data_IF_068255475870
#
_entry.id   IF_068255475870
#
_cell.length_a   1.000
_cell.length_b   1.000
_cell.length_c   1.000
_cell.angle_alpha   90.00
_cell.angle_beta   90.00
_cell.angle_gamma   90.00
#
_symmetry.space_group_name_H-M   'P 1'
#
loop_
_entity.id
_entity.type
_entity.pdbx_description
1 polymer ?
#
# COMPACT_ATOMS: atom_id res chain seq x y z
N UNK A 1 24.82 11.39 5.94
CA UNK A 1 23.77 11.48 4.64
C UNK A 1 24.80 11.52 3.83
N UNK A 2 25.83 12.31 2.72
CA UNK A 2 26.06 12.15 1.64
C UNK A 2 26.64 10.72 1.11
N UNK A 3 27.30 9.91 1.97
CA UNK A 3 27.76 8.90 1.95
C UNK A 3 27.02 7.56 1.28
N UNK A 4 25.36 7.94 1.93
CA UNK A 4 24.73 7.20 1.55
C UNK A 4 23.85 7.24 0.45
N UNK A 5 24.05 8.58 0.22
CA UNK A 5 23.24 9.39 -1.00
C UNK A 5 24.01 8.52 -2.19
N UNK A 6 25.49 8.97 -2.16
CA UNK A 6 26.63 8.04 -3.15
C UNK A 6 25.88 6.85 -3.59
N UNK A 7 26.37 5.82 -2.46
CA UNK A 7 26.15 4.57 -2.34
C UNK A 7 24.83 4.16 -3.14
N UNK A 8 23.89 4.68 -2.97
CA UNK A 8 22.03 4.43 -3.46
C UNK A 8 22.31 4.25 -4.81
N UNK A 9 23.24 5.80 -5.74
CA UNK A 9 23.21 6.25 -6.72
C UNK A 9 23.76 5.09 -7.14
N UNK A 10 25.43 4.98 -7.32
CA UNK A 10 26.20 3.82 -7.59
C UNK A 10 25.72 2.75 -8.03
N UNK A 11 25.07 2.01 -6.58
CA UNK A 11 24.63 0.59 -6.58
C UNK A 11 23.58 1.15 -8.26
N UNK A 12 22.38 1.79 -7.93
CA UNK A 12 21.35 2.13 -9.24
C UNK A 12 20.95 2.45 -9.96
N UNK A 13 22.80 2.80 -10.71
CA UNK A 13 23.70 2.72 -12.02
C UNK A 13 24.09 1.68 -12.21
N UNK A 14 24.45 0.49 -11.77
CA UNK A 14 25.11 -0.42 -11.77
C UNK A 14 24.64 -1.49 -12.20
N UNK A 15 23.58 -1.59 -11.25
CA UNK A 15 22.30 -2.62 -10.93
C UNK A 15 20.77 -2.58 -11.82
N UNK A 16 20.50 -3.76 -12.36
CA UNK A 16 19.40 -3.37 -13.07
C UNK A 16 18.46 -4.26 -12.14
N UNK A 17 17.86 -3.72 -10.98
CA UNK A 17 16.56 -4.40 -9.84
C UNK A 17 15.80 -5.05 -11.66
N UNK A 18 14.90 -5.98 -11.02
CA UNK A 18 13.62 -7.17 -11.90
C UNK A 18 12.51 -6.51 -11.15
N UNK A 19 12.63 -5.75 -9.94
CA UNK A 19 11.46 -5.01 -9.05
C UNK A 19 11.22 -3.70 -8.54
N UNK A 20 10.28 -3.19 -8.68
CA UNK A 20 10.08 -1.74 -8.35
C UNK A 20 11.04 -1.08 -7.18
N UNK A 21 11.77 -0.29 -7.45
CA UNK A 21 12.57 0.82 -6.56
C UNK A 21 12.00 1.82 -6.05
N UNK A 22 11.69 2.15 -4.95
CA UNK A 22 11.39 3.83 -4.30
C UNK A 22 12.50 3.66 -3.52
N UNK A 23 13.02 5.08 -3.47
CA UNK A 23 14.02 5.66 -2.46
C UNK A 23 13.31 6.26 -1.67
N UNK A 24 13.49 6.10 -0.20
CA UNK A 24 13.32 6.90 1.05
C UNK A 24 14.18 8.11 1.13
N UNK A 25 13.70 9.21 0.77
CA UNK A 25 14.19 10.44 0.73
C UNK A 25 14.35 10.97 2.47
N UNK A 26 15.03 12.34 2.50
CA UNK A 26 14.95 13.06 3.59
C UNK A 26 13.78 13.55 3.68
N UNK A 27 12.95 13.84 4.86
CA UNK A 27 12.02 15.43 5.30
C UNK A 27 12.23 16.20 4.59
N UNK A 28 11.33 17.13 4.03
CA UNK A 28 11.38 18.85 3.96
C UNK A 28 12.29 19.75 4.93
N UNK A 29 11.93 19.10 5.69
CA UNK A 29 12.71 20.04 7.26
C UNK A 29 14.17 19.72 7.37
N UNK A 30 14.60 19.05 6.74
CA UNK A 30 16.05 18.71 6.82
C UNK A 30 16.74 19.78 5.45
N UNK A 31 17.91 19.51 5.53
CA UNK A 31 18.86 20.61 4.50
C UNK A 31 19.07 19.83 3.68
N UNK A 32 18.44 18.12 3.39
CA UNK A 32 19.32 17.02 2.70
C UNK A 32 18.10 16.60 1.59
N UNK A 33 16.66 17.14 1.84
CA UNK A 33 15.41 17.01 1.33
C UNK A 33 16.10 17.38 -0.60
N UNK A 34 16.49 18.20 -0.78
CA UNK A 34 17.03 18.61 -2.79
C UNK A 34 18.28 18.07 -3.10
N UNK A 35 19.45 17.73 -2.11
CA UNK A 35 20.36 17.04 -2.51
C UNK A 35 19.87 15.96 -3.04
N UNK A 36 19.31 15.00 -1.98
CA UNK A 36 18.27 13.31 -2.42
C UNK A 36 17.59 13.67 -3.64
N UNK A 37 17.00 14.24 -3.92
CA UNK A 37 16.42 14.80 -5.64
C UNK A 37 17.34 14.96 -6.08
N UNK A 38 18.24 15.72 -6.28
CA UNK A 38 19.09 15.62 -7.27
C UNK A 38 20.05 14.65 -7.69
N UNK A 39 20.13 13.78 -6.48
CA UNK A 39 20.81 12.75 -7.05
C UNK A 39 20.20 11.44 -7.46
N UNK A 40 18.61 11.35 -7.24
CA UNK A 40 18.38 10.44 -7.95
C UNK A 40 17.34 10.82 -9.44
N UNK A 41 17.31 11.96 -9.69
CA UNK A 41 16.47 12.74 -10.52
C UNK A 41 16.26 11.74 -11.94
N UNK A 42 17.58 11.34 -12.21
CA UNK A 42 18.13 10.73 -13.43
C UNK A 42 18.15 9.32 -13.29
N UNK A 43 17.81 8.40 -12.12
CA UNK A 43 18.02 7.30 -11.90
C UNK A 43 16.79 6.50 -12.40
N UNK A 44 16.78 5.14 -13.16
CA UNK A 44 15.63 3.96 -13.55
C UNK A 44 15.61 3.73 -12.37
N UNK A 45 14.35 4.45 -11.43
CA UNK A 45 13.51 3.59 -10.69
C UNK A 45 12.13 3.94 -10.30
N UNK A 46 11.05 3.39 -10.11
CA UNK A 46 10.22 3.81 -9.53
C UNK A 46 9.15 4.70 -9.21
N UNK A 47 10.51 5.12 -8.19
CA UNK A 47 9.91 6.57 -7.81
C UNK A 47 10.32 6.33 -6.18
N UNK A 48 9.64 7.81 -5.03
CA UNK A 48 10.13 7.90 -4.18
C UNK A 48 9.39 7.57 -3.04
N UNK A 49 9.69 7.29 -1.48
CA UNK A 49 8.88 7.46 -0.33
C UNK A 49 9.35 9.10 0.12
N UNK A 50 8.22 9.53 0.44
CA UNK A 50 8.28 10.51 1.10
C UNK A 50 8.08 10.68 2.76
N UNK A 51 8.87 10.50 3.23
CA UNK A 51 8.62 10.81 5.14
C UNK A 51 8.01 11.53 5.33
N UNK A 52 7.51 11.65 6.84
CA UNK A 52 6.60 12.47 7.48
C UNK A 52 5.82 13.16 6.17
N UNK A 53 5.24 12.82 5.48
CA UNK A 53 4.39 13.64 4.66
C UNK A 53 3.55 14.58 5.41
N UNK A 54 3.46 15.66 4.79
CA UNK A 54 2.73 16.80 5.11
C UNK A 54 2.23 17.32 3.28
N UNK A 55 1.48 18.58 3.89
CA UNK A 55 0.23 19.52 2.69
C UNK A 55 1.45 19.85 1.85
N UNK A 56 2.92 20.77 2.87
CA UNK A 56 3.89 21.33 2.38
C UNK A 56 4.80 20.82 1.50
N UNK A 57 5.35 19.47 2.37
CA UNK A 57 6.25 18.52 1.73
C UNK A 57 5.72 18.12 0.40
N UNK A 58 4.49 17.91 0.26
CA UNK A 58 4.19 17.31 -0.98
C UNK A 58 4.05 18.11 -2.18
N UNK A 59 3.31 19.23 -1.79
CA UNK A 59 3.35 20.32 -2.80
C UNK A 59 4.93 20.64 -3.40
N UNK A 60 5.62 20.66 -2.22
CA UNK A 60 7.28 21.03 -2.74
C UNK A 60 7.98 19.87 -3.25
N UNK A 61 7.69 18.64 -3.51
CA UNK A 61 8.04 17.80 -3.82
C UNK A 61 7.04 17.40 -5.62
N UNK A 62 6.32 17.53 -5.51
CA UNK A 62 4.96 17.31 -7.16
C UNK A 62 5.78 18.92 -7.71
N UNK A 63 5.94 19.73 -7.33
CA UNK A 63 6.36 21.02 -7.58
C UNK A 63 7.75 20.67 -8.54
N UNK A 64 8.98 20.19 -7.63
CA UNK A 64 10.57 19.79 -8.01
C UNK A 64 10.22 19.13 -8.97
N UNK A 65 9.64 17.72 -9.15
CA UNK A 65 9.48 16.70 -10.05
C UNK A 65 8.92 17.18 -11.30
N UNK A 66 8.38 17.95 -11.08
CA UNK A 66 7.20 18.67 -12.87
C UNK A 66 8.08 19.78 -13.18
N UNK A 67 9.11 20.62 -12.66
CA UNK A 67 9.48 21.78 -12.74
C UNK A 67 10.99 20.46 -13.33
N UNK A 68 11.63 19.98 -12.54
CA UNK A 68 12.96 18.91 -13.48
C UNK A 68 12.16 17.76 -14.48
N UNK A 69 11.25 17.78 -15.01
CA UNK A 69 10.73 16.77 -15.78
C UNK A 69 10.72 14.80 -15.35
N UNK A 70 10.93 15.24 -14.13
CA UNK A 70 10.71 13.54 -13.38
C UNK A 70 9.90 12.65 -13.36
N UNK A 71 9.34 11.54 -13.75
CA UNK A 71 8.23 10.74 -13.59
C UNK A 71 8.29 9.43 -12.86
N UNK A 72 8.28 9.98 -11.45
CA UNK A 72 8.50 9.32 -10.03
C UNK A 72 6.98 9.34 -9.39
N UNK A 73 6.95 8.07 -9.20
CA UNK A 73 5.88 7.43 -8.43
C UNK A 73 6.24 8.05 -6.86
N UNK A 74 4.92 8.39 -6.16
CA UNK A 74 5.25 8.98 -4.50
C UNK A 74 4.45 7.63 -3.54
N UNK A 75 4.74 6.86 -2.94
CA UNK A 75 4.33 6.57 -1.74
C UNK A 75 4.69 7.87 0.08
N UNK A 76 3.60 8.15 0.50
CA UNK A 76 3.45 9.17 1.11
C UNK A 76 3.80 8.40 2.73
N UNK A 77 4.65 8.91 3.21
CA UNK A 77 4.85 8.14 4.94
C UNK A 77 4.27 9.12 5.77
N UNK A 78 2.67 8.17 6.33
CA UNK A 78 2.27 8.70 7.48
C UNK A 78 3.03 8.16 8.33
N UNK A 79 3.33 9.35 9.20
CA UNK A 79 4.17 9.02 10.82
C UNK A 79 4.23 10.18 11.79
N UNK A 80 3.13 11.14 11.56
CA UNK A 80 2.90 11.96 12.46
C UNK A 80 1.45 12.00 12.73
N UNK A 81 1.16 12.35 14.17
CA UNK A 81 -0.54 12.79 13.94
C UNK A 81 -1.09 13.89 12.97
N UNK A 82 -0.21 15.05 12.79
CA UNK A 82 -0.79 16.13 11.83
C UNK A 82 -1.28 14.86 10.27
N UNK A 83 -0.21 14.13 9.99
CA UNK A 83 -0.11 14.04 8.87
C UNK A 83 -1.19 12.49 8.77
N UNK A 84 -1.42 12.04 9.62
CA UNK A 84 -2.60 11.28 9.56
C UNK A 84 -4.07 11.72 9.44
N UNK A 85 -4.69 12.73 10.63
CA UNK A 85 -5.21 13.43 10.55
C UNK A 85 -5.72 14.22 9.08
N UNK A 86 -4.73 15.04 8.38
CA UNK A 86 -4.52 15.65 6.89
C UNK A 86 -4.28 15.01 6.12
N UNK A 87 -4.18 13.33 6.19
CA UNK A 87 -3.60 12.29 5.41
C UNK A 87 -4.32 12.86 3.62
N UNK A 88 -5.96 12.58 3.99
CA UNK A 88 -6.49 13.05 2.82
C UNK A 88 -6.32 14.32 1.80
N UNK A 89 -6.07 15.19 2.14
CA UNK A 89 -5.69 16.72 1.92
C UNK A 89 -4.48 16.17 1.53
N UNK A 90 -2.96 15.64 1.75
CA UNK A 90 -1.71 15.34 1.46
C UNK A 90 -2.08 14.48 0.24
N UNK A 91 -3.08 13.85 0.43
CA UNK A 91 -2.65 12.50 -1.50
C UNK A 91 -3.80 13.47 -2.31
N UNK A 92 -4.29 14.50 -1.89
CA UNK A 92 -5.26 14.92 -3.07
C UNK A 92 -4.00 16.30 -3.96
N UNK A 93 -2.84 16.76 -3.17
CA UNK A 93 -1.61 17.47 -3.20
C UNK A 93 -0.67 16.70 -4.62
N UNK A 94 -0.88 15.95 -5.22
CA UNK A 94 -0.06 15.20 -6.28
C UNK A 94 -0.68 14.20 -7.04
N UNK A 95 -1.04 14.26 -8.14
CA UNK A 95 -1.88 12.85 -8.91
C UNK A 95 -0.58 11.66 -8.86
N UNK A 96 0.53 11.89 -8.71
CA UNK A 96 1.74 11.00 -8.69
C UNK A 96 1.69 9.96 -7.22
N UNK A 97 0.74 10.08 -6.57
CA UNK A 97 0.87 9.23 -4.92
C UNK A 97 0.17 8.19 -5.60
N UNK A 98 0.83 7.09 -5.36
CA UNK A 98 0.23 5.70 -5.50
C UNK A 98 -0.19 4.78 -4.42
N UNK A 99 0.24 5.25 -2.79
CA UNK A 99 0.09 4.31 -1.81
C UNK A 99 0.75 5.67 -0.84
N UNK A 100 0.10 5.01 0.51
CA UNK A 100 0.12 5.75 1.55
C UNK A 100 1.04 4.51 2.15
N UNK A 101 1.76 4.76 3.24
CA UNK A 101 2.81 3.91 4.09
C UNK A 101 2.15 4.52 5.79
N UNK A 102 1.92 3.80 6.23
CA UNK A 102 1.90 3.94 8.01
C UNK A 102 2.87 3.78 8.78
N UNK A 103 3.28 4.58 9.46
CA UNK A 103 5.04 4.87 9.84
C UNK A 103 4.64 4.94 11.58
N UNK A 104 4.33 3.84 11.83
CA UNK A 104 3.80 3.67 13.56
C UNK A 104 4.61 3.80 14.78
N UNK A 105 6.08 3.51 14.29
CA UNK A 105 7.13 3.73 15.43
C UNK A 105 7.08 4.84 15.40
N UNK A 106 6.99 6.13 15.06
CA UNK A 106 7.43 7.66 15.07
C UNK A 106 6.24 7.84 14.96
N UNK A 107 5.17 7.69 14.54
CA UNK A 107 3.36 8.17 14.94
C UNK A 107 3.01 7.28 16.53
N UNK A 108 3.37 6.39 16.99
CA UNK A 108 3.29 6.30 18.54
C UNK A 108 4.33 6.96 19.31
N UNK A 109 5.48 7.29 18.86
CA UNK A 109 6.40 8.50 19.46
C UNK A 109 5.60 10.04 19.70
N UNK A 110 5.36 10.24 18.53
CA UNK A 110 4.15 11.25 18.36
C UNK A 110 3.27 11.90 18.94
N UNK A 111 2.54 10.72 19.15
CA UNK A 111 1.17 10.56 19.74
C UNK A 111 1.39 10.34 21.54
N UNK A 112 3.09 10.14 21.84
CA UNK A 112 2.94 10.05 23.65
C UNK A 112 2.35 8.17 23.45
N UNK A 113 2.50 7.29 22.63
CA UNK A 113 2.01 5.93 23.29
C UNK A 113 3.34 5.06 23.13
N UNK A 114 2.91 3.99 23.61
CA UNK A 114 3.53 2.87 23.62
C UNK A 114 3.45 1.87 22.68
N UNK A 115 4.32 1.74 22.00
CA UNK A 115 4.74 0.31 20.35
C UNK A 115 4.14 -1.00 21.36
N UNK A 116 3.00 -2.13 20.75
CA UNK A 116 2.94 -3.03 21.46
C UNK A 116 2.62 -4.16 20.53
N UNK A 117 2.70 -5.57 20.76
CA UNK A 117 2.23 -6.76 19.32
C UNK A 117 0.84 -6.75 19.40
N UNK A 118 0.10 -6.00 20.14
CA UNK A 118 -1.45 -6.02 19.70
C UNK A 118 -1.87 -4.94 19.02
N UNK A 119 -0.93 -3.90 18.69
CA UNK A 119 -1.22 -3.08 17.56
C UNK A 119 -2.63 -2.26 17.81
N UNK A 120 -3.21 -2.47 18.92
CA UNK A 120 -4.15 -1.93 19.62
C UNK A 120 -3.99 -0.32 19.57
N UNK A 121 -3.19 0.51 19.92
CA UNK A 121 -2.49 1.86 19.72
C UNK A 121 -2.87 2.63 18.48
N UNK A 122 -2.05 1.61 17.17
CA UNK A 122 -3.21 2.24 15.92
C UNK A 122 -3.81 1.90 15.49
N UNK A 123 -4.75 0.98 16.37
CA UNK A 123 -5.68 0.68 15.34
C UNK A 123 -6.67 1.63 14.54
N UNK A 124 -6.84 3.11 15.19
CA UNK A 124 -7.37 4.51 14.37
C UNK A 124 -6.42 4.66 13.25
N UNK A 125 -5.39 4.21 13.37
CA UNK A 125 -4.25 5.11 12.30
C UNK A 125 -4.27 4.06 11.01
N UNK A 126 -4.35 2.89 11.24
CA UNK A 126 -4.25 1.86 10.52
C UNK A 126 -6.25 2.12 9.65
N UNK A 127 -7.04 1.82 9.93
CA UNK A 127 -8.34 2.40 9.67
C UNK A 127 -8.71 3.78 8.74
N UNK A 128 -7.50 4.55 9.54
CA UNK A 128 -8.28 5.97 8.67
C UNK A 128 -7.04 5.98 7.04
N UNK A 129 -5.43 5.37 7.27
CA UNK A 129 -4.83 5.19 5.97
C UNK A 129 -5.49 4.23 5.06
N UNK A 130 -6.55 3.45 5.79
CA UNK A 130 -7.08 2.44 4.47
C UNK A 130 -8.21 3.24 3.89
N UNK A 131 -8.90 4.01 4.55
CA UNK A 131 -9.77 4.68 4.70
C UNK A 131 -9.65 5.81 3.49
N UNK A 132 -8.66 7.00 3.49
CA UNK A 132 -7.86 7.75 2.74
C UNK A 132 -7.35 7.02 1.33
N UNK A 133 -6.88 5.74 1.49
CA UNK A 133 -6.39 5.19 0.37
C UNK A 133 -7.28 4.50 -0.67
N UNK A 134 -8.11 4.09 0.21
CA UNK A 134 -9.69 3.60 -0.69
C UNK A 134 -10.13 4.87 -1.46
N UNK A 135 -10.45 6.01 -1.03
CA UNK A 135 -11.35 7.25 -1.63
C UNK A 135 -9.83 8.01 -2.44
N UNK A 136 -8.55 7.11 -2.39
CA UNK A 136 -7.95 8.09 -3.79
C UNK A 136 -7.40 6.72 -4.67
N UNK A 137 -8.11 5.23 -4.60
CA UNK A 137 -7.43 4.67 -5.35
C UNK A 137 -6.35 4.04 -5.44
N UNK A 138 -5.85 4.48 -3.96
CA UNK A 138 -4.29 3.96 -3.89
C UNK A 138 -3.89 3.10 -3.16
N UNK A 139 -2.87 2.63 -2.59
CA UNK A 139 -1.92 1.62 -1.98
C UNK A 139 -1.86 1.84 -0.73
N UNK A 140 -2.64 1.00 0.48
CA UNK A 140 -2.45 1.19 1.63
C UNK A 140 -1.70 0.17 2.35
N UNK A 141 -0.16 0.50 2.53
CA UNK A 141 1.06 -0.13 2.90
C UNK A 141 0.74 -0.05 4.85
N UNK A 142 0.96 -1.30 5.40
CA UNK A 142 1.05 -1.04 6.75
C UNK A 142 2.64 -1.15 7.24
N UNK A 143 2.46 -0.95 8.81
CA UNK A 143 3.82 -0.71 9.22
C UNK A 143 4.16 -1.94 9.56
N UNK A 144 6.02 -1.78 9.63
CA UNK A 144 7.00 -3.29 9.84
C UNK A 144 6.73 -3.78 11.07
N UNK A 145 6.40 -4.90 11.26
CA UNK A 145 7.11 -6.25 12.77
C UNK A 145 7.80 -5.85 13.25
N UNK A 146 8.45 -5.34 14.06
CA UNK A 146 9.78 -5.07 14.40
C UNK A 146 10.68 -6.29 15.64
N UNK A 147 9.90 -7.05 16.17
CA UNK A 147 10.39 -8.20 16.45
C UNK A 147 10.82 -8.97 15.57
N UNK A 148 12.22 -9.19 15.05
CA UNK A 148 12.37 -10.18 13.48
C UNK A 148 12.50 -11.51 13.64
N UNK A 149 12.33 -11.88 15.23
CA UNK A 149 12.35 -13.70 15.55
C UNK A 149 11.02 -13.90 15.82
N UNK A 150 10.21 -13.13 16.05
CA UNK A 150 8.44 -13.89 16.29
C UNK A 150 7.93 -13.73 14.63
N UNK A 151 8.34 -14.96 13.98
CA UNK A 151 7.38 -15.33 13.04
C UNK A 151 5.99 -15.57 13.27
N UNK A 152 5.69 -15.62 14.34
CA UNK A 152 4.05 -16.51 14.57
C UNK A 152 3.03 -14.68 15.08
N UNK A 153 3.97 -14.11 15.82
CA UNK A 153 3.27 -12.51 15.87
C UNK A 153 3.12 -11.80 14.53
N UNK A 154 4.31 -12.29 14.05
CA UNK A 154 4.58 -11.42 12.09
C UNK A 154 3.38 -11.75 11.37
N UNK A 155 3.32 -13.30 11.28
CA UNK A 155 1.36 -13.95 10.85
C UNK A 155 -0.07 -13.61 11.03
N UNK A 156 0.18 -13.21 12.85
CA UNK A 156 -0.91 -12.67 13.68
C UNK A 156 -0.99 -11.09 12.86
N UNK A 157 -0.34 -10.85 12.98
CA UNK A 157 -0.36 -8.75 12.70
C UNK A 157 -0.49 -8.37 11.16
N UNK A 158 0.41 -9.25 10.54
CA UNK A 158 -0.26 -9.39 9.28
C UNK A 158 -1.39 -9.66 8.26
N UNK A 159 -2.00 -11.05 9.16
CA UNK A 159 -3.04 -11.05 8.70
C UNK A 159 -4.32 -9.92 9.23
N UNK A 160 -4.16 -9.46 10.40
CA UNK A 160 -5.32 -8.52 11.02
C UNK A 160 -4.82 -7.21 10.47
N UNK A 161 -3.73 -6.64 9.35
CA UNK A 161 -3.52 -5.25 8.87
C UNK A 161 -4.56 -6.25 7.27
N UNK A 162 -4.26 -6.88 6.60
CA UNK A 162 -5.15 -7.69 5.87
C UNK A 162 -6.29 -7.26 5.50
N UNK A 163 -6.69 -8.09 6.54
CA UNK A 163 -8.52 -8.85 6.84
C UNK A 163 -8.92 -6.55 7.37
N UNK A 164 -8.10 -6.12 7.88
CA UNK A 164 -8.58 -4.47 8.00
C UNK A 164 -8.73 -4.19 6.31
N UNK A 165 -8.35 -3.73 5.30
CA UNK A 165 -7.91 -3.96 4.33
C UNK A 165 -6.96 -2.97 3.66
N UNK A 166 -5.52 -3.47 4.17
CA UNK A 166 -4.48 -3.09 3.99
C UNK A 166 -3.79 -3.58 2.72
N UNK A 167 -3.17 -3.15 1.63
CA UNK A 167 -2.82 -3.53 0.59
C UNK A 167 -0.93 -4.08 0.11
N UNK A 168 -0.78 -4.15 1.66
CA UNK A 168 0.97 -4.27 2.01
C UNK A 168 1.20 -4.39 3.21
N UNK A 169 2.80 -4.69 3.48
CA UNK A 169 3.14 -4.12 4.46
C UNK A 169 4.75 -4.05 4.41
N UNK A 170 5.03 -3.14 5.01
CA UNK A 170 6.67 -2.73 4.98
C UNK A 170 7.32 -3.80 5.74
N UNK A 171 8.86 -4.14 5.57
CA UNK A 171 9.32 -5.01 6.36
C UNK A 171 10.74 -5.08 6.72
N UNK A 172 11.30 -4.95 7.40
CA UNK A 172 12.77 -4.74 8.28
C UNK A 172 13.64 -5.93 7.75
N UNK A 173 13.22 -7.38 7.77
CA UNK A 173 14.08 -8.46 7.93
C UNK A 173 13.65 -9.05 6.42
N UNK A 174 14.84 -9.80 6.19
CA UNK A 174 14.59 -10.75 4.16
C UNK A 174 14.24 -11.51 5.04
N UNK A 175 13.69 -12.45 6.68
CA UNK A 175 13.18 -13.40 6.83
C UNK A 175 11.43 -13.21 6.92
N UNK A 176 10.89 -11.74 6.69
CA UNK A 176 9.60 -11.73 6.69
C UNK A 176 8.87 -11.69 5.30
N UNK A 177 9.78 -11.87 4.17
CA UNK A 177 9.32 -11.68 2.54
C UNK A 177 8.48 -12.56 2.56
N UNK A 178 9.05 -14.09 2.62
CA UNK A 178 7.84 -15.15 1.90
C UNK A 178 6.62 -14.86 2.98
N UNK A 179 6.42 -15.14 4.21
CA UNK A 179 5.36 -14.76 4.68
C UNK A 179 4.56 -14.00 4.16
N UNK A 180 5.14 -12.69 4.66
CA UNK A 180 4.56 -11.40 4.29
C UNK A 180 3.54 -11.08 2.79
N UNK A 181 4.79 -11.97 1.64
CA UNK A 181 3.80 -11.75 0.38
C UNK A 181 2.75 -13.11 0.50
N UNK A 182 3.32 -14.12 1.02
CA UNK A 182 2.06 -15.28 0.99
C UNK A 182 0.58 -14.90 1.78
N UNK A 183 0.85 -14.30 2.46
CA UNK A 183 -0.41 -13.78 3.45
C UNK A 183 -1.15 -12.86 2.47
N UNK A 184 -0.13 -11.78 2.01
CA UNK A 184 -1.22 -10.26 0.97
C UNK A 184 -1.50 -11.04 0.00
N UNK A 185 -1.15 -12.46 -0.45
CA UNK A 185 -1.22 -13.21 -1.84
C UNK A 185 -2.81 -13.83 -1.86
N UNK A 186 -3.73 -13.90 -2.72
CA UNK A 186 -5.25 -14.76 -2.98
C UNK A 186 -4.96 -16.01 -2.23
N UNK A 187 -5.57 -16.84 -1.79
CA UNK A 187 -5.16 -17.75 -1.36
C UNK A 187 -5.99 -19.10 -2.37
N UNK A 188 -5.44 -19.99 -2.85
CA UNK A 188 -6.20 -20.85 -4.10
C UNK A 188 -7.73 -21.15 -3.41
N UNK A 189 -8.03 -21.41 -2.16
CA UNK A 189 -9.47 -21.03 -1.51
C UNK A 189 -10.04 -20.15 -1.58
N UNK A 190 -9.59 -18.68 -1.95
CA UNK A 190 -10.26 -17.73 -2.06
C UNK A 190 -10.50 -17.49 -3.59
N UNK A 191 -9.81 -17.75 -4.41
CA UNK A 191 -9.64 -18.06 -5.82
C UNK A 191 -10.93 -18.82 -6.43
N UNK A 192 -10.35 -20.70 -5.88
CA UNK A 192 -12.13 -21.20 -6.16
C UNK A 192 -13.37 -20.63 -5.80
N UNK A 193 -13.56 -19.78 -4.42
CA UNK A 193 -14.43 -19.40 -4.06
C UNK A 193 -15.02 -18.26 -5.26
N UNK A 194 -14.32 -17.15 -5.47
CA UNK A 194 -14.28 -16.21 -6.31
C UNK A 194 -14.82 -16.87 -7.72
N UNK A 195 -14.18 -17.70 -8.17
CA UNK A 195 -14.80 -18.57 -9.36
C UNK A 195 -16.22 -19.13 -9.25
N UNK A 196 -16.57 -20.00 -7.97
CA UNK A 196 -18.05 -20.08 -7.97
C UNK A 196 -18.57 -18.92 -7.68
N UNK A 197 -18.36 -17.96 -7.15
CA UNK A 197 -19.24 -16.73 -6.84
C UNK A 197 -19.51 -16.14 -8.92
N UNK A 198 -18.51 -16.22 -9.53
CA UNK A 198 -18.83 -16.16 -10.89
C UNK A 198 -19.46 -16.68 -11.66
N UNK A 199 -19.07 -18.17 -11.36
CA UNK A 199 -20.55 -18.90 -12.08
C UNK A 199 -22.08 -18.71 -11.68
N UNK A 200 -21.92 -18.98 -10.30
CA UNK A 200 -23.03 -17.91 -9.81
C UNK A 200 -23.82 -17.30 -10.24
N UNK A 201 -23.39 -16.04 -10.75
CA UNK A 201 -24.05 -14.66 -11.37
C UNK A 201 -24.43 -15.45 -12.80
N UNK A 202 -23.34 -15.97 -13.84
CA UNK A 202 -23.74 -16.19 -14.75
C UNK A 202 -24.67 -16.95 -14.87
N UNK A 203 -25.46 -18.13 -13.90
CA UNK A 203 -26.71 -18.59 -13.98
C UNK A 203 -27.72 -18.09 -13.22
N UNK A 204 -27.84 -17.10 -12.29
CA UNK A 204 -28.77 -16.01 -11.99
C UNK A 204 -29.08 -14.99 -12.82
N UNK A 205 -28.19 -14.52 -13.71
CA UNK A 205 -28.42 -13.67 -14.71
C UNK A 205 -29.23 -14.32 -15.69
N UNK A 206 -29.28 -15.69 -16.37
CA UNK A 206 -29.86 -16.34 -16.80
C UNK A 206 -31.29 -16.22 -16.68
N UNK A 207 -31.32 -16.02 -15.16
CA UNK A 207 -32.67 -16.29 -14.49
C UNK A 207 -33.49 -15.39 -14.20
N UNK A 208 -32.73 -13.84 -14.29
CA UNK A 208 -33.09 -12.34 -14.07
C UNK A 208 -33.16 -12.08 -12.62
N UNK A 209 -32.15 -12.89 -12.02
CA UNK A 209 -32.08 -12.76 -10.65
C UNK A 209 -30.54 -11.65 -10.38
N UNK A 210 -31.38 -10.63 -9.58
CA UNK A 210 -29.91 -9.63 -8.69
C UNK A 210 -28.77 -10.49 -7.34
N UNK A 211 -29.13 -11.52 -7.23
CA UNK A 211 -28.81 -12.33 -5.97
C UNK A 211 -29.14 -13.65 -5.70
N UNK A 212 -28.14 -14.35 -5.62
CA UNK A 212 -28.38 -15.64 -5.65
C UNK A 212 -27.64 -16.44 -4.17
N UNK A 213 -27.27 -17.72 -3.58
CA UNK A 213 -27.26 -18.19 -2.67
C UNK A 213 -26.11 -18.96 -2.90
N UNK A 214 -25.05 -19.10 -2.39
CA UNK A 214 -23.74 -19.77 -2.57
C UNK A 214 -23.72 -20.15 -0.97
N UNK A 215 -23.61 -21.41 -0.48
CA UNK A 215 -23.09 -21.94 0.49
C UNK A 215 -23.93 -21.97 1.71
N UNK A 216 -24.91 -21.54 1.44
CA UNK A 216 -26.14 -20.83 2.48
C UNK A 216 -25.84 -19.72 2.79
N UNK A 217 -24.95 -18.79 1.43
CA UNK A 217 -25.18 -17.25 1.96
C UNK A 217 -25.44 -16.37 0.93
N UNK A 218 -26.10 -15.12 0.91
CA UNK A 218 -26.26 -14.60 -0.29
C UNK A 218 -25.25 -14.20 -0.50
N UNK A 219 -25.37 -14.27 -2.13
CA UNK A 219 -24.30 -13.53 -2.77
C UNK A 219 -24.87 -12.02 -3.73
N UNK A 220 -24.71 -11.08 -3.52
CA UNK A 220 -25.24 -9.85 -4.19
C UNK A 220 -23.80 -8.88 -4.81
N UNK A 221 -24.47 -7.59 -5.31
CA UNK A 221 -23.15 -7.21 -6.26
C UNK A 221 -22.27 -6.66 -5.14
N UNK A 222 -21.79 -6.06 -4.06
CA UNK A 222 -20.83 -6.54 -3.15
C UNK A 222 -20.15 -7.39 -2.78
N UNK A 223 -20.46 -8.36 -2.61
CA UNK A 223 -19.78 -10.04 -3.01
C UNK A 223 -18.89 -10.47 -4.04
N UNK A 224 -19.89 -10.05 -5.23
CA UNK A 224 -19.70 -10.39 -6.45
C UNK A 224 -18.45 -8.94 -7.04
N UNK A 225 -18.15 -8.12 -6.55
CA UNK A 225 -17.18 -6.95 -6.91
C UNK A 225 -15.84 -7.46 -6.25
N UNK A 226 -16.14 -7.82 -5.02
CA UNK A 226 -15.29 -8.97 -4.25
C UNK A 226 -14.43 -9.65 -4.99
N UNK A 227 -15.58 -10.69 -5.69
CA UNK A 227 -14.89 -11.74 -6.33
C UNK A 227 -13.94 -11.26 -7.67
N UNK A 228 -14.58 -10.28 -8.25
CA UNK A 228 -14.14 -10.07 -9.26
C UNK A 228 -12.49 -9.07 -9.02
N UNK A 229 -12.73 -8.58 -8.08
CA UNK A 229 -11.31 -7.60 -7.41
C UNK A 229 -9.97 -8.92 -7.22
N UNK A 230 -10.67 -10.12 -6.43
CA UNK A 230 -9.69 -10.77 -6.69
C UNK A 230 -8.96 -11.57 -7.47
N UNK A 231 -9.84 -12.28 -8.58
CA UNK A 231 -9.53 -12.53 -9.62
C UNK A 231 -8.73 -11.56 -10.62
N UNK A 232 -8.91 -10.24 -10.56
CA UNK A 232 -8.30 -9.14 -10.99
C UNK A 232 -6.79 -8.94 -10.07
N UNK A 233 -6.90 -9.40 -9.52
CA UNK A 233 -5.61 -9.45 -8.25
C UNK A 233 -4.49 -10.80 -8.47
N UNK A 234 -5.03 -11.65 -9.02
CA UNK A 234 -4.76 -13.02 -9.14
C UNK A 234 -3.72 -13.24 -10.65
N UNK A 235 -4.44 -12.29 -11.51
CA UNK A 235 -4.11 -12.46 -12.99
C UNK A 235 -5.22 -13.80 -13.47
N UNK A 236 -6.20 -14.18 -13.17
CA UNK A 236 -7.29 -15.28 -13.46
C UNK A 236 -8.25 -14.39 -14.31
N UNK A 237 -8.66 -12.91 -13.84
CA UNK A 237 -9.58 -12.19 -14.56
C UNK A 237 -9.59 -12.32 -16.00
N UNK A 238 -11.14 -12.48 -16.63
CA UNK A 238 -11.26 -11.95 -18.21
C UNK A 238 -12.06 -11.51 -18.24
N UNK A 239 -11.51 -10.79 -19.59
CA UNK A 239 -12.61 -9.83 -19.65
C UNK A 239 -14.08 -9.80 -19.96
N UNK A 240 -14.43 -10.84 -20.21
CA UNK A 240 -16.00 -11.28 -20.49
C UNK A 240 -16.59 -11.44 -18.87
N UNK A 241 -16.16 -11.05 -17.72
CA UNK A 241 -16.53 -10.95 -16.66
C UNK A 241 -17.23 -9.90 -16.37
N UNK A 242 -17.02 -8.50 -17.69
CA UNK A 242 -17.20 -7.39 -17.41
C UNK A 242 -18.60 -7.00 -17.48
N UNK A 243 -19.14 -8.06 -18.59
CA UNK A 243 -20.49 -8.58 -18.81
C UNK A 243 -21.43 -8.88 -17.52
N UNK A 244 -20.93 -9.27 -16.55
CA UNK A 244 -21.52 -10.03 -15.85
C UNK A 244 -21.79 -8.96 -14.46
N UNK A 245 -21.33 -7.86 -14.71
CA UNK A 245 -21.96 -6.82 -13.81
C UNK A 245 -23.25 -5.62 -14.14
N UNK A 246 -23.56 -6.24 -15.54
CA UNK A 246 -24.89 -5.60 -16.42
C UNK A 246 -26.29 -5.80 -16.05
#
# INVERSE_FOLDING_TARGET
KDAARYLVREYLTSFKPTTDIFVRINPLDSPYFYDDLDSIKDLNIKGIVLPKASVESMISLDKYLTENNVDFQIIALVETALGLESALEILQKSKKIIGVFLGAEDLTLDLGAKRTKQSDEIAYARSRVIAVSKAMEIQAIDTPFTDTDDIEGLKIDTLHAKDLGMTGKAIISPRHVEDVNKLFSPSQEDLDYALRVVAGVKSANEKGLGAFSLDGKMVDAPIIKRALNLLKLSGDYKEEYDELLK
#
